data_IF_534820867971
#
_entry.id   IF_534820867971
#
_cell.length_a   1.000
_cell.length_b   1.000
_cell.length_c   1.000
_cell.angle_alpha   90.00
_cell.angle_beta   90.00
_cell.angle_gamma   90.00
#
_symmetry.space_group_name_H-M   'P 1'
#
loop_
_entity.id
_entity.type
_entity.pdbx_description
1 polymer ?
#
# COMPACT_ATOMS: atom_id res chain seq x y z
N UNK A 1 19.20 -7.84 19.17
CA UNK A 1 18.47 -6.37 18.35
C UNK A 1 17.78 -5.89 18.92
N UNK A 2 17.81 -4.25 19.25
CA UNK A 2 16.37 -3.83 19.51
C UNK A 2 16.43 -3.09 18.43
N UNK A 3 14.90 -2.68 18.16
CA UNK A 3 14.05 -2.00 16.92
C UNK A 3 14.93 -0.66 17.31
N UNK A 4 14.91 0.30 16.33
CA UNK A 4 15.04 1.56 16.67
C UNK A 4 14.08 2.19 16.15
N UNK A 5 13.57 1.80 15.09
CA UNK A 5 12.88 2.42 13.98
C UNK A 5 11.90 1.44 13.13
N UNK A 6 10.61 1.90 13.14
CA UNK A 6 9.74 0.94 11.74
C UNK A 6 8.54 1.90 11.39
N UNK A 7 8.75 1.25 9.93
CA UNK A 7 7.02 1.77 8.95
C UNK A 7 6.64 0.52 8.69
N UNK A 8 5.43 0.84 8.02
CA UNK A 8 4.85 0.40 7.32
C UNK A 8 5.20 -0.21 5.54
N UNK A 9 5.14 -0.27 4.71
CA UNK A 9 5.23 -0.40 3.70
C UNK A 9 4.39 -0.65 2.68
N UNK A 10 4.17 0.04 1.70
CA UNK A 10 3.23 -0.49 0.32
C UNK A 10 3.84 -1.80 -0.60
N UNK A 11 3.11 -2.68 -1.33
CA UNK A 11 3.43 -3.77 -1.98
C UNK A 11 4.07 -3.25 -3.25
N UNK A 12 3.99 -2.70 -3.89
CA UNK A 12 5.10 -1.15 -4.69
C UNK A 12 5.94 -1.32 -4.10
N UNK A 13 6.27 -0.72 -2.63
CA UNK A 13 7.61 -0.24 -2.61
C UNK A 13 8.32 -1.49 -2.43
N UNK A 14 7.49 -3.00 -1.10
CA UNK A 14 7.90 -3.90 -1.60
C UNK A 14 8.39 -5.08 -2.56
N UNK A 15 7.98 -4.63 -3.67
CA UNK A 15 8.26 -4.89 -4.66
C UNK A 15 9.66 -4.39 -5.35
N UNK A 16 9.94 -2.82 -5.13
CA UNK A 16 10.90 -2.16 -5.50
C UNK A 16 12.22 -2.41 -4.73
N UNK A 17 12.05 -2.79 -3.70
CA UNK A 17 12.69 -3.59 -2.63
C UNK A 17 13.54 -4.62 -2.50
N UNK A 18 12.86 -5.22 -3.37
CA UNK A 18 13.18 -6.85 -3.39
C UNK A 18 13.89 -7.16 -4.45
N UNK A 19 12.88 -6.08 -6.02
CA UNK A 19 13.68 -6.55 -7.66
C UNK A 19 15.38 -5.92 -6.63
N UNK A 20 15.63 -5.31 -6.43
CA UNK A 20 16.69 -4.05 -5.86
C UNK A 20 17.99 -5.51 -5.42
N UNK A 21 17.19 -6.02 -4.11
CA UNK A 21 17.94 -6.98 -3.43
C UNK A 21 18.19 -8.25 -4.24
N UNK A 22 17.29 -8.94 -5.35
CA UNK A 22 17.33 -9.94 -6.27
C UNK A 22 18.88 -9.33 -7.04
N UNK A 23 18.70 -8.51 -8.07
CA UNK A 23 19.81 -7.47 -8.66
C UNK A 23 21.31 -7.50 -8.12
N UNK A 24 21.28 -6.56 -7.02
CA UNK A 24 22.49 -7.20 -6.31
C UNK A 24 23.41 -8.07 -5.39
N UNK A 25 22.40 -8.68 -4.88
CA UNK A 25 22.84 -9.41 -3.62
C UNK A 25 22.25 -11.01 -4.08
N UNK A 26 21.33 -11.18 -5.18
CA UNK A 26 20.52 -12.30 -5.02
C UNK A 26 19.29 -12.54 -3.90
N UNK A 27 18.08 -13.53 -3.91
CA UNK A 27 17.22 -13.54 -3.68
C UNK A 27 17.16 -15.23 -2.58
N UNK A 28 16.97 -15.53 -1.44
CA UNK A 28 16.44 -16.74 -0.80
C UNK A 28 15.25 -17.54 -1.90
N UNK A 29 15.04 -18.44 -1.62
CA UNK A 29 13.71 -18.84 -2.13
C UNK A 29 12.52 -18.57 -2.07
N UNK A 30 11.81 -17.61 -0.50
CA UNK A 30 10.81 -17.33 0.04
C UNK A 30 11.20 -15.76 -0.71
N UNK A 31 11.83 -15.23 -0.44
CA UNK A 31 12.26 -13.94 -1.40
C UNK A 31 11.60 -14.12 -2.64
N UNK A 32 12.47 -15.00 -3.57
CA UNK A 32 11.72 -14.97 -4.70
C UNK A 32 10.48 -15.40 -5.07
N UNK A 33 10.00 -15.97 -4.10
CA UNK A 33 8.52 -16.57 -4.10
C UNK A 33 7.37 -14.83 -3.56
N UNK A 34 8.00 -14.50 -3.10
CA UNK A 34 7.38 -12.72 -2.55
C UNK A 34 7.68 -11.86 -3.82
N UNK A 35 8.70 -12.03 -4.03
CA UNK A 35 8.71 -11.33 -5.54
C UNK A 35 7.64 -11.67 -6.68
N UNK A 36 7.97 -13.10 -7.02
CA UNK A 36 7.07 -13.05 -7.92
C UNK A 36 5.61 -12.91 -8.00
N UNK A 37 5.09 -13.10 -6.47
CA UNK A 37 3.85 -12.81 -5.73
C UNK A 37 3.42 -10.96 -6.49
N UNK A 38 4.27 -10.46 -5.79
CA UNK A 38 4.32 -8.67 -6.07
C UNK A 38 4.29 -8.60 -7.64
N UNK A 39 5.66 -9.41 -7.87
CA UNK A 39 5.22 -8.99 -9.87
C UNK A 39 3.66 -9.38 -10.50
N UNK A 40 3.23 -10.10 -9.90
CA UNK A 40 1.91 -10.72 -10.38
C UNK A 40 0.39 -9.24 -9.77
N UNK A 41 0.21 -9.17 -8.73
CA UNK A 41 -0.25 -8.74 -8.32
C UNK A 41 -0.27 -7.15 -8.17
N UNK A 42 0.91 -6.73 -8.11
CA UNK A 42 0.93 -4.95 -7.92
C UNK A 42 0.34 -4.54 -9.12
N UNK A 43 -0.24 -3.31 -9.21
CA UNK A 43 0.03 -2.43 -10.19
C UNK A 43 0.29 -1.52 -10.80
N UNK A 44 0.63 -0.73 -9.78
CA UNK A 44 0.82 0.31 -9.24
C UNK A 44 2.38 0.53 -9.43
N UNK A 45 3.46 1.70 -9.53
CA UNK A 45 4.76 2.04 -9.51
C UNK A 45 5.15 2.12 -7.99
N UNK A 46 6.26 2.13 -7.73
CA UNK A 46 6.62 2.29 -6.40
C UNK A 46 6.57 4.37 -6.40
N UNK A 47 6.93 4.69 -7.38
CA UNK A 47 6.70 6.22 -7.57
C UNK A 47 5.38 6.76 -7.23
N UNK A 48 4.48 6.25 -8.32
CA UNK A 48 3.53 6.04 -7.97
C UNK A 48 2.13 5.79 -6.26
N UNK A 49 3.35 4.93 -6.36
CA UNK A 49 2.25 4.31 -4.68
C UNK A 49 2.50 5.78 -3.49
N UNK A 50 3.81 6.13 -3.76
CA UNK A 50 4.56 7.01 -2.93
C UNK A 50 3.68 8.29 -2.86
N UNK A 51 3.90 8.49 -4.40
CA UNK A 51 2.70 10.07 -4.21
C UNK A 51 1.43 9.70 -3.74
N UNK A 52 0.78 8.27 -3.92
CA UNK A 52 -0.78 8.04 -3.23
C UNK A 52 -0.58 8.22 -2.27
N UNK A 53 0.66 7.80 -1.06
CA UNK A 53 0.65 7.75 0.12
C UNK A 53 0.87 8.99 0.71
N UNK A 54 1.34 10.15 -0.08
CA UNK A 54 1.49 11.81 0.64
C UNK A 54 -0.40 12.12 0.42
N UNK A 55 -0.96 11.81 -0.57
CA UNK A 55 -2.34 12.30 -0.52
C UNK A 55 -3.26 11.58 0.11
N UNK A 56 -3.29 10.39 0.60
CA UNK A 56 -3.94 9.67 1.68
C UNK A 56 -3.51 10.14 3.08
N UNK A 57 -2.40 10.08 3.46
CA UNK A 57 -1.91 10.81 4.55
C UNK A 57 -2.61 12.16 4.91
N UNK A 58 -3.11 12.90 3.65
CA UNK A 58 -3.63 14.73 3.61
C UNK A 58 -4.88 14.45 3.74
N UNK A 59 -5.52 12.70 3.82
CA UNK A 59 -6.85 12.91 2.94
C UNK A 59 -8.12 12.59 4.46
N UNK A 60 -6.76 12.36 5.72
CA UNK A 60 -7.94 11.71 6.90
C UNK A 60 -7.02 11.31 8.04
N UNK A 61 -7.41 11.04 8.46
CA UNK A 61 -6.70 10.11 9.66
C UNK A 61 -6.24 8.77 9.99
N UNK A 62 -6.11 8.06 8.58
CA UNK A 62 -5.49 7.05 8.51
C UNK A 62 -4.27 6.97 8.81
N UNK A 63 -3.77 5.57 9.46
CA UNK A 63 -2.26 5.20 10.27
C UNK A 63 -1.49 4.36 9.43
N UNK A 64 -0.39 4.17 8.77
CA UNK A 64 0.54 3.82 8.17
C UNK A 64 0.48 2.77 7.16
N UNK A 65 -0.18 1.89 8.22
CA UNK A 65 -0.74 0.36 7.79
C UNK A 65 -2.10 0.29 7.24
N UNK A 66 -2.93 1.32 7.43
CA UNK A 66 -4.18 1.52 6.40
C UNK A 66 -3.96 2.16 5.53
N UNK A 67 -3.23 3.25 5.24
CA UNK A 67 -2.57 3.49 4.27
C UNK A 67 -1.67 2.64 2.90
N UNK A 68 -0.98 1.77 3.39
CA UNK A 68 -0.31 0.85 2.88
C UNK A 68 -1.21 -0.13 2.60
N UNK A 69 -2.34 -0.59 2.94
CA UNK A 69 -3.58 -1.32 2.92
C UNK A 69 -4.23 -0.78 1.73
N UNK A 70 -4.51 0.27 1.65
CA UNK A 70 -5.85 1.11 0.57
C UNK A 70 -4.38 0.85 -0.50
N UNK A 71 -3.43 1.60 -0.27
CA UNK A 71 -2.47 1.11 -1.74
C UNK A 71 -2.62 -0.15 -2.76
N UNK A 72 -2.57 -1.12 -1.22
CA UNK A 72 -2.36 -2.76 -2.03
C UNK A 72 -4.12 -3.05 -2.38
N UNK A 73 -4.59 -2.55 -2.29
CA UNK A 73 -6.31 -3.16 -2.74
C UNK A 73 -6.82 -1.99 -4.05
N UNK A 74 -6.45 -0.88 -3.91
CA UNK A 74 -6.77 0.36 -4.47
C UNK A 74 -8.45 -0.05 -4.89
N UNK A 75 -9.35 0.20 -3.69
CA UNK A 75 -10.70 0.35 -3.96
C UNK A 75 -11.31 1.15 -4.32
N UNK A 76 -11.75 1.38 -5.60
CA UNK A 76 -12.62 2.21 -6.39
C UNK A 76 -14.31 2.46 -5.99
N UNK A 77 -14.45 1.37 -4.94
CA UNK A 77 -16.07 2.07 -4.71
C UNK A 77 -16.37 2.24 -2.89
N UNK A 78 -17.20 2.75 -2.58
CA UNK A 78 -17.58 2.98 -1.18
C UNK A 78 -17.55 1.93 -0.13
N UNK A 79 -18.04 0.59 -1.01
CA UNK A 79 -18.51 -0.53 -0.78
C UNK A 79 -16.93 -1.47 -0.14
N UNK A 80 -15.83 -1.31 -1.00
CA UNK A 80 -14.75 -1.57 -1.19
C UNK A 80 -14.09 -1.01 0.21
N UNK A 81 -14.06 0.12 0.48
CA UNK A 81 -13.36 0.77 1.53
C UNK A 81 -14.12 0.39 2.55
N UNK A 82 -15.30 0.62 2.91
CA UNK A 82 -16.11 -0.28 4.25
C UNK A 82 -15.64 -1.49 4.12
N UNK A 83 -15.47 -2.56 3.51
CA UNK A 83 -15.19 -3.56 3.36
C UNK A 83 -13.42 -3.62 3.97
N UNK A 84 -12.53 -2.98 3.82
CA UNK A 84 -11.35 -2.82 3.90
C UNK A 84 -10.93 -2.51 5.43
N UNK A 85 -11.92 -1.87 6.37
CA UNK A 85 -12.00 -1.07 7.13
C UNK A 85 -12.96 -1.95 8.13
N UNK A 86 -13.49 -3.06 7.99
CA UNK A 86 -14.80 -3.57 8.76
C UNK A 86 -14.49 -3.63 10.68
N UNK A 87 -12.98 -4.30 10.80
CA UNK A 87 -12.44 -4.32 11.55
C UNK A 87 -12.19 -3.14 12.08
N UNK A 88 -11.88 -2.08 12.01
CA UNK A 88 -11.32 -0.74 12.28
C UNK A 88 -12.23 0.19 12.15
N UNK A 89 -12.16 1.37 13.26
CA UNK A 89 -13.11 2.37 13.42
C UNK A 89 -13.73 3.16 12.28
N UNK A 90 -15.06 3.22 12.10
CA UNK A 90 -16.10 3.31 11.06
C UNK A 90 -15.36 4.68 10.25
N UNK A 91 -14.88 4.86 9.29
CA UNK A 91 -14.76 5.75 8.46
C UNK A 91 -15.96 6.73 8.31
N UNK A 92 -15.99 8.44 8.30
CA UNK A 92 -17.31 9.22 7.76
C UNK A 92 -17.30 8.98 5.82
N UNK A 93 -18.56 9.25 5.84
CA UNK A 93 -18.32 9.09 3.88
C UNK A 93 -17.76 9.90 3.51
N UNK A 94 -17.40 11.36 4.18
CA UNK A 94 -16.45 12.15 3.79
C UNK A 94 -15.13 11.76 3.84
N UNK A 95 -15.00 10.87 4.33
CA UNK A 95 -13.73 10.36 4.30
C UNK A 95 -13.36 9.18 3.75
N UNK A 96 -14.84 8.26 3.56
CA UNK A 96 -14.50 7.49 2.15
C UNK A 96 -14.32 7.79 0.89
N UNK A 97 -14.96 9.54 0.73
CA UNK A 97 -15.19 9.92 -0.77
C UNK A 97 -13.65 10.11 -0.88
N UNK A 98 -13.18 10.62 0.00
CA UNK A 98 -11.74 11.33 -0.05
C UNK A 98 -10.08 10.08 -0.40
N UNK A 99 -10.57 8.96 0.08
CA UNK A 99 -9.87 7.34 0.24
C UNK A 99 -9.97 7.30 -1.67
N UNK A 100 -11.07 7.13 -2.34
CA UNK A 100 -11.50 6.75 -3.63
C UNK A 100 -10.90 8.07 -4.25
N UNK A 101 -11.58 9.29 -4.12
CA UNK A 101 -10.25 9.96 -5.34
C UNK A 101 -8.95 10.30 -5.40
N UNK A 102 -8.46 9.52 -4.24
CA UNK A 102 -6.88 9.20 -4.12
C UNK A 102 -6.76 8.64 -5.03
N UNK A 103 -7.19 7.50 -4.53
CA UNK A 103 -7.11 6.01 -5.30
C UNK A 103 -7.34 6.24 -7.31
N UNK A 104 -8.32 7.22 -7.40
CA UNK A 104 -8.87 7.36 -8.88
C UNK A 104 -7.78 8.20 -9.36
N UNK A 105 -6.75 8.83 -9.02
CA UNK A 105 -5.74 9.64 -9.87
C UNK A 105 -4.74 8.32 -10.44
N UNK A 106 -4.40 7.40 -9.81
CA UNK A 106 -3.41 6.54 -9.86
C UNK A 106 -3.83 5.20 -11.16
N UNK A 107 -5.09 4.99 -10.90
CA UNK A 107 -5.84 3.44 -11.18
C UNK A 107 -6.68 4.54 -12.16
#
# INVERSE_FOLDING_TARGET
MAVLSERAVSAPEARAVLEKKASSEGATYEQKIALEHLKKHVKLSAEDAKKMWVELESAGRLTPEQIAQVINVLPQKPEEVKALFSKDRSLTDEEIARIIEAVKKFV
#
